data_IF_520361039828
#
_entry.id   IF_520361039828
#
_cell.length_a   1.000
_cell.length_b   1.000
_cell.length_c   1.000
_cell.angle_alpha   90.00
_cell.angle_beta   90.00
_cell.angle_gamma   90.00
#
_symmetry.space_group_name_H-M   'P 1'
#
loop_
_entity.id
_entity.type
_entity.pdbx_description
1 polymer ?
#
# COMPACT_ATOMS: atom_id res chain seq x y z
N UNK A 1 2.75 -14.90 -9.24
CA UNK A 1 2.42 -15.94 -7.56
C UNK A 1 1.06 -15.40 -8.15
N UNK A 2 -0.18 -16.34 -8.03
CA UNK A 2 -1.57 -16.11 -8.39
C UNK A 2 -1.97 -15.73 -6.47
N UNK A 3 -3.74 -14.89 -6.47
CA UNK A 3 -4.20 -14.34 -5.36
C UNK A 3 -4.46 -15.58 -4.46
N UNK A 4 -5.14 -16.51 -4.77
CA UNK A 4 -5.00 -17.81 -4.15
C UNK A 4 -3.42 -17.97 -2.90
N UNK A 5 -2.17 -18.14 -3.99
CA UNK A 5 -1.68 -18.83 -3.18
C UNK A 5 -0.77 -17.54 -2.23
N UNK A 6 -1.14 -16.26 -2.68
CA UNK A 6 -0.46 -15.23 -2.00
C UNK A 6 -1.29 -14.99 -0.65
N UNK A 7 -2.64 -15.82 -0.34
CA UNK A 7 -3.29 -15.85 0.68
C UNK A 7 -2.87 -16.85 1.28
N UNK A 8 -2.98 -18.03 1.06
CA UNK A 8 -2.24 -18.93 1.69
C UNK A 8 -0.78 -18.68 2.31
N UNK A 9 0.03 -18.18 1.83
CA UNK A 9 1.29 -17.92 2.36
C UNK A 9 1.32 -16.92 3.28
N UNK A 10 0.50 -15.64 2.85
CA UNK A 10 0.33 -14.61 3.93
C UNK A 10 -0.37 -15.51 5.29
N UNK A 11 -1.55 -16.39 5.43
CA UNK A 11 -1.10 -16.69 6.73
C UNK A 11 -0.13 -17.83 7.28
N UNK A 12 0.70 -18.17 6.23
CA UNK A 12 1.86 -18.92 6.79
C UNK A 12 2.72 -18.18 7.10
N UNK A 13 3.24 -16.93 6.54
CA UNK A 13 3.95 -16.05 6.95
C UNK A 13 4.13 -15.36 8.47
N UNK A 14 2.21 -15.07 8.52
CA UNK A 14 1.77 -14.53 9.57
C UNK A 14 2.21 -15.69 11.29
N UNK A 15 2.14 -17.02 10.93
CA UNK A 15 1.99 -17.32 11.81
C UNK A 15 3.59 -17.90 12.31
N UNK A 16 4.62 -18.15 11.23
CA UNK A 16 5.70 -18.20 11.57
C UNK A 16 6.61 -17.30 11.55
N UNK A 17 6.38 -16.24 11.63
CA UNK A 17 7.19 -14.83 11.77
C UNK A 17 7.41 -14.44 12.83
N UNK A 18 8.08 -14.39 13.48
CA UNK A 18 8.73 -13.41 14.91
C UNK A 18 7.78 -12.09 15.27
N UNK A 19 7.97 -11.45 14.08
CA UNK A 19 6.97 -10.22 14.45
C UNK A 19 6.67 -9.77 12.79
N UNK A 20 5.37 -9.43 12.71
CA UNK A 20 4.92 -8.51 11.80
C UNK A 20 4.07 -7.27 12.08
N UNK A 21 4.05 -6.60 11.43
CA UNK A 21 2.99 -5.15 11.27
C UNK A 21 2.67 -4.61 10.10
N UNK A 22 1.59 -3.57 10.14
CA UNK A 22 0.79 -3.18 8.67
C UNK A 22 1.07 -1.69 9.07
N UNK A 23 0.84 -0.49 8.29
CA UNK A 23 0.39 1.00 8.49
C UNK A 23 -0.03 0.52 7.02
N UNK A 24 -1.08 1.60 7.17
CA UNK A 24 -1.71 2.43 5.96
C UNK A 24 -1.60 3.70 6.42
N UNK A 25 -1.67 4.71 5.31
CA UNK A 25 -1.58 5.96 4.81
C UNK A 25 -2.83 6.32 4.22
N UNK A 26 -3.55 7.30 4.81
CA UNK A 26 -4.85 7.92 3.56
C UNK A 26 -4.72 8.16 2.88
N UNK A 27 -5.64 7.95 2.10
CA UNK A 27 -5.42 9.63 0.74
C UNK A 27 -5.47 10.88 0.95
N UNK A 28 -6.19 11.21 2.36
CA UNK A 28 -5.80 12.87 2.65
C UNK A 28 -4.26 13.21 3.16
N UNK A 29 -3.87 11.87 3.16
CA UNK A 29 -3.01 12.35 4.26
C UNK A 29 -1.20 11.94 2.94
N UNK A 30 -1.47 11.17 2.22
CA UNK A 30 -0.69 11.39 0.93
C UNK A 30 -1.14 12.60 0.06
N UNK A 31 -2.33 13.37 -0.27
CA UNK A 31 -2.13 14.36 -0.78
C UNK A 31 -1.77 15.78 -0.27
N UNK A 32 -1.29 15.88 1.20
CA UNK A 32 -0.69 16.88 1.57
C UNK A 32 1.09 16.42 1.47
N UNK A 33 1.35 15.14 1.66
CA UNK A 33 2.90 15.03 1.70
C UNK A 33 3.33 14.08 0.17
N UNK A 34 2.70 13.76 -0.74
CA UNK A 34 2.78 13.39 -1.04
C UNK A 34 3.08 11.51 -1.58
N UNK A 35 3.21 10.73 -2.62
CA UNK A 35 3.14 9.77 -2.64
C UNK A 35 4.36 8.79 -1.89
N UNK A 36 5.75 9.78 -2.50
CA UNK A 36 6.47 9.06 -1.75
C UNK A 36 6.84 9.09 -0.61
N UNK A 37 6.46 10.41 0.18
CA UNK A 37 7.01 10.59 1.46
C UNK A 37 5.50 10.16 2.23
N UNK A 38 5.11 9.27 1.81
CA UNK A 38 3.16 8.67 2.73
C UNK A 38 3.86 7.26 2.32
N UNK A 39 4.61 6.63 1.23
CA UNK A 39 5.56 5.34 1.32
C UNK A 39 6.54 5.28 1.93
N UNK A 40 6.89 6.22 2.62
CA UNK A 40 8.66 6.07 3.45
C UNK A 40 7.86 6.12 5.09
N UNK A 41 6.76 7.06 5.17
CA UNK A 41 5.82 7.24 7.13
C UNK A 41 5.61 5.80 6.61
N UNK A 42 4.31 5.07 5.68
CA UNK A 42 4.03 3.91 5.97
C UNK A 42 5.19 2.77 6.38
N UNK A 43 6.07 2.80 6.01
CA UNK A 43 7.31 2.08 6.17
C UNK A 43 8.15 1.57 7.24
N UNK A 44 7.32 3.37 7.98
CA UNK A 44 8.54 3.46 8.93
C UNK A 44 7.52 3.40 10.46
N UNK A 45 6.54 3.66 10.09
CA UNK A 45 5.10 2.95 10.85
C UNK A 45 4.94 1.37 10.50
N UNK A 46 4.99 0.81 9.71
CA UNK A 46 5.25 -0.43 9.82
C UNK A 46 6.40 -1.25 11.16
N UNK A 47 7.69 -0.40 10.50
CA UNK A 47 8.52 -0.60 11.20
C UNK A 47 8.35 -0.84 13.12
N UNK A 48 8.15 0.57 12.98
CA UNK A 48 7.92 0.78 14.53
C UNK A 48 6.39 0.39 14.98
N UNK A 49 5.61 -0.20 14.55
CA UNK A 49 4.67 -1.44 14.80
C UNK A 49 4.93 -2.37 15.27
N UNK A 50 6.01 -2.74 15.02
CA UNK A 50 6.72 -4.24 15.45
C UNK A 50 7.10 -4.66 16.43
N UNK A 51 6.30 -5.76 17.34
CA UNK A 51 6.72 -5.99 18.51
C UNK A 51 7.74 -6.52 19.29
N UNK A 52 8.52 -6.96 18.27
CA UNK A 52 10.20 -7.38 18.49
C UNK A 52 10.73 -6.24 17.78
N UNK A 53 11.89 -5.46 18.23
CA UNK A 53 12.88 -4.46 17.48
C UNK A 53 13.66 -5.55 16.48
N UNK A 54 14.04 -5.03 15.70
CA UNK A 54 14.68 -5.69 14.95
C UNK A 54 16.28 -5.22 14.89
N UNK A 55 17.04 -5.79 14.31
CA UNK A 55 18.61 -5.19 14.53
C UNK A 55 18.97 -4.64 13.29
N UNK A 56 18.32 -4.96 12.06
CA UNK A 56 18.18 -4.32 10.74
C UNK A 56 17.14 -4.22 9.87
N UNK A 57 17.15 -3.01 9.01
CA UNK A 57 15.90 -3.44 8.51
C UNK A 57 15.99 -2.98 7.15
N UNK A 58 15.96 -4.53 6.21
CA UNK A 58 16.10 -4.42 4.59
C UNK A 58 14.98 -3.91 4.03
N UNK A 59 14.70 -2.71 2.83
CA UNK A 59 13.88 -1.91 2.41
C UNK A 59 13.83 -2.12 0.65
N UNK A 60 12.38 -2.16 0.27
CA UNK A 60 12.35 -2.63 -1.25
C UNK A 60 12.81 -1.54 -1.98
N UNK A 61 13.71 -0.96 -3.01
CA UNK A 61 13.79 0.20 -3.90
C UNK A 61 15.21 0.67 -3.30
N UNK A 62 14.96 2.14 -3.51
CA UNK A 62 16.36 3.24 -3.16
C UNK A 62 16.65 4.02 -2.00
N UNK A 63 15.34 3.99 -1.52
CA UNK A 63 15.30 5.08 -0.72
C UNK A 63 15.59 4.45 0.64
N UNK A 64 16.56 5.04 1.62
CA UNK A 64 16.80 4.71 2.96
C UNK A 64 15.45 5.28 3.62
N UNK A 65 15.37 4.31 4.69
CA UNK A 65 14.33 4.96 5.75
C UNK A 65 15.28 6.15 6.93
N UNK A 66 14.83 7.10 7.42
CA UNK A 66 15.79 7.93 8.39
C UNK A 66 14.50 6.89 9.75
N UNK A 67 14.67 6.35 10.63
CA UNK A 67 14.69 5.45 11.87
C UNK A 67 16.01 4.82 12.77
N UNK A 68 15.66 5.02 13.95
CA UNK A 68 16.65 4.41 14.74
C UNK A 68 16.98 3.43 14.54
N UNK A 69 16.43 2.22 13.74
CA UNK A 69 16.91 1.27 13.58
C UNK A 69 17.90 1.28 12.09
N UNK A 70 19.02 0.43 12.13
CA UNK A 70 20.07 0.43 10.91
C UNK A 70 19.14 -0.11 9.57
N UNK A 71 19.15 0.84 8.66
CA UNK A 71 17.93 0.93 7.25
C UNK A 71 19.13 0.10 6.21
N UNK A 72 18.88 -0.59 5.27
CA UNK A 72 19.35 -0.86 4.09
C UNK A 72 18.46 -1.07 2.71
N UNK A 73 18.57 0.11 1.75
CA UNK A 73 17.68 0.30 0.55
C UNK A 73 18.14 -1.20 -0.37
N UNK A 74 17.68 -2.32 -0.61
CA UNK A 74 17.88 -3.32 -1.60
C UNK A 74 16.89 -2.72 -2.99
N UNK A 75 17.33 -2.97 -4.14
CA UNK A 75 16.77 -2.57 -5.55
C UNK A 75 16.44 -4.09 -5.84
N UNK A 76 14.70 -4.47 -6.06
CA UNK A 76 14.28 -5.48 -6.05
C UNK A 76 14.06 -6.56 -4.77
N UNK A 77 14.41 -6.12 -3.65
CA UNK A 77 14.90 -6.97 -2.72
C UNK A 77 13.91 -8.33 -2.77
N UNK A 78 12.31 -8.01 -2.67
CA UNK A 78 11.45 -8.47 -3.12
C UNK A 78 11.82 -10.34 -3.46
N UNK A 79 12.87 -9.86 -4.74
CA UNK A 79 13.55 -11.24 -5.35
C UNK A 79 14.96 -11.60 -4.87
N UNK A 80 15.45 -11.15 -4.23
CA UNK A 80 16.56 -11.55 -3.23
C UNK A 80 16.94 -11.69 -1.90
N UNK A 81 15.76 -11.45 -1.23
CA UNK A 81 15.54 -11.44 0.49
C UNK A 81 14.01 -12.05 0.81
N UNK A 82 14.22 -12.92 1.49
CA UNK A 82 12.84 -13.79 1.44
C UNK A 82 11.91 -12.81 3.08
N UNK A 83 12.71 -11.83 3.92
CA UNK A 83 11.99 -11.19 4.79
C UNK A 83 11.17 -10.00 3.70
N UNK A 84 11.60 -9.59 2.69
CA UNK A 84 11.19 -8.53 1.49
C UNK A 84 10.06 -9.20 1.05
N UNK A 85 10.08 -10.14 0.08
CA UNK A 85 9.30 -10.98 -0.32
C UNK A 85 7.91 -11.57 0.75
N UNK A 86 8.26 -11.91 2.00
CA UNK A 86 6.83 -12.17 3.18
C UNK A 86 6.67 -10.92 3.06
N UNK A 87 7.17 -9.46 3.81
CA UNK A 87 6.58 -8.23 3.70
C UNK A 87 5.68 -7.90 2.75
N UNK A 88 6.25 -8.01 1.01
CA UNK A 88 5.41 -7.92 -0.15
C UNK A 88 4.18 -8.76 0.18
N UNK A 89 4.14 -9.72 0.31
CA UNK A 89 3.16 -10.37 0.51
C UNK A 89 1.79 -9.97 1.44
N UNK A 90 2.00 -9.56 2.74
CA UNK A 90 1.40 -9.37 3.89
C UNK A 90 0.92 -7.71 3.12
N UNK A 91 1.76 -7.18 2.66
CA UNK A 91 1.40 -5.82 2.23
C UNK A 91 0.20 -6.00 1.38
N UNK A 92 0.26 -6.87 0.14
CA UNK A 92 -0.60 -7.00 -0.84
C UNK A 92 -1.88 -7.60 -1.15
N UNK A 93 -1.84 -8.74 -0.01
CA UNK A 93 -3.14 -9.57 0.62
C UNK A 93 -3.81 -7.98 1.73
N UNK A 94 -3.30 -7.21 2.31
CA UNK A 94 -3.96 -6.26 3.33
C UNK A 94 -4.34 -5.25 2.62
N UNK A 95 -3.49 -5.13 1.41
CA UNK A 95 -4.56 -4.14 0.33
C UNK A 95 -5.21 -4.61 -0.71
N UNK A 96 -5.46 -5.66 -0.83
CA UNK A 96 -6.55 -6.33 -1.95
C UNK A 96 -8.16 -6.53 -0.84
N UNK A 97 -7.77 -6.84 0.59
CA UNK A 97 -8.68 -6.83 1.45
C UNK A 97 -9.19 -5.55 1.89
N UNK A 98 -8.37 -4.88 1.83
CA UNK A 98 -9.06 -3.32 1.78
C UNK A 98 -9.86 -2.60 0.85
N UNK A 99 -9.38 -3.10 -0.38
CA UNK A 99 -10.12 -2.31 -1.62
C UNK A 99 -11.38 -3.77 -1.70
N UNK A 100 -11.33 -4.82 -1.33
CA UNK A 100 -12.91 -5.45 -1.07
C UNK A 100 -14.06 -4.88 0.04
N UNK A 101 -13.55 -4.41 0.81
CA UNK A 101 -14.29 -3.71 1.51
C UNK A 101 -14.65 -2.37 1.10
N UNK A 102 -13.76 -1.44 0.59
CA UNK A 102 -14.17 -0.27 -0.36
C UNK A 102 -14.89 -0.44 -1.07
N UNK A 103 -15.00 -1.78 -2.15
CA UNK A 103 -15.85 -1.42 -3.03
C UNK A 103 -17.31 -2.07 -2.48
N UNK A 104 -17.78 -2.91 -1.30
CA UNK A 104 -18.82 -3.02 -1.04
C UNK A 104 -19.61 -1.53 -0.39
N UNK A 105 -18.36 -0.25 0.06
CA UNK A 105 -19.11 0.62 0.56
C UNK A 105 -19.50 1.82 -0.55
N UNK A 106 -18.78 1.41 -1.91
CA UNK A 106 -18.63 2.33 -3.13
C UNK A 106 -18.54 1.60 -3.88
N UNK A 107 -19.59 0.62 -4.18
CA UNK A 107 -20.03 -0.19 -4.98
C UNK A 107 -19.93 0.57 -6.89
N UNK A 108 -19.66 1.67 -7.11
CA UNK A 108 -20.42 2.61 -8.52
C UNK A 108 -18.73 2.63 -8.85
N UNK A 109 -17.63 2.78 -8.29
CA UNK A 109 -16.32 2.67 -8.52
C UNK A 109 -15.53 1.25 -8.86
N UNK A 110 -16.12 0.27 -8.98
CA UNK A 110 -15.66 -1.35 -9.31
C UNK A 110 -13.96 -1.62 -8.45
N UNK A 111 -13.74 -1.05 -7.21
CA UNK A 111 -12.70 -1.27 -6.54
C UNK A 111 -12.19 -2.82 -6.06
N UNK A 112 -13.14 -3.62 -6.59
CA UNK A 112 -12.81 -4.88 -6.31
C UNK A 112 -11.89 -5.42 -7.60
N UNK A 113 -11.75 -5.03 -8.59
CA UNK A 113 -11.46 -5.06 -9.81
C UNK A 113 -10.17 -4.53 -9.95
N UNK A 114 -10.48 -3.11 -10.09
CA UNK A 114 -9.92 -2.12 -10.23
C UNK A 114 -8.36 -1.49 -9.49
N UNK A 115 -8.62 -1.97 -8.40
CA UNK A 115 -7.61 -2.14 -6.76
C UNK A 115 -7.73 -0.18 -6.72
N UNK A 116 -8.31 0.70 -7.58
CA UNK A 116 -8.03 2.07 -7.32
C UNK A 116 -7.11 2.83 -8.25
N UNK A 117 -7.06 1.61 -9.25
CA UNK A 117 -6.41 2.21 -10.48
C UNK A 117 -6.69 2.78 -11.78
N UNK A 118 -6.40 4.06 -12.47
CA UNK A 118 -7.84 4.74 -13.56
C UNK A 118 -7.64 3.72 -14.67
N UNK A 119 -8.15 2.69 -14.46
CA UNK A 119 -9.09 2.26 -15.28
C UNK A 119 -9.90 2.51 -16.68
N UNK A 120 -10.25 2.44 -17.49
CA UNK A 120 -11.40 2.95 -18.31
C UNK A 120 -12.44 3.13 -17.07
N UNK A 121 -13.39 2.07 -16.81
CA UNK A 121 -14.08 1.36 -15.94
C UNK A 121 -14.35 3.26 -14.66
N UNK A 122 -12.95 2.74 -14.02
CA UNK A 122 -13.02 3.77 -12.82
C UNK A 122 -12.68 5.26 -13.13
N UNK A 123 -12.23 5.99 -14.38
CA UNK A 123 -12.52 7.22 -15.02
C UNK A 123 -13.59 7.52 -14.80
N UNK A 124 -14.50 6.70 -15.93
CA UNK A 124 -15.91 6.72 -16.29
C UNK A 124 -16.70 6.97 -14.80
N UNK A 125 -16.24 6.03 -14.03
CA UNK A 125 -17.37 6.25 -12.79
C UNK A 125 -16.73 7.65 -11.87
N UNK A 126 -15.83 8.27 -12.04
CA UNK A 126 -15.14 9.26 -11.63
C UNK A 126 -15.97 10.55 -12.34
N UNK A 127 -16.36 10.28 -13.30
CA UNK A 127 -17.03 11.08 -14.13
C UNK A 127 -18.67 11.23 -14.13
N UNK A 128 -18.95 9.85 -13.74
CA UNK A 128 -20.65 9.91 -13.67
C UNK A 128 -21.04 10.20 -11.92
N UNK A 129 -20.26 9.98 -10.77
CA UNK A 129 -20.55 10.10 -9.36
C UNK A 129 -19.61 10.60 -8.54
N UNK A 130 -18.51 11.48 -9.25
CA UNK A 130 -17.75 12.44 -8.48
C UNK A 130 -16.33 11.15 -7.42
N UNK A 131 -15.61 11.69 -7.44
CA UNK A 131 -14.54 11.31 -6.27
C UNK A 131 -15.28 11.12 -5.02
N UNK A 132 -15.31 9.85 -4.31
CA UNK A 132 -15.05 9.64 -3.26
C UNK A 132 -14.27 10.13 -2.04
N UNK A 133 -14.45 10.07 -0.86
CA UNK A 133 -13.41 9.93 0.21
C UNK A 133 -11.60 9.33 -0.17
N UNK A 134 -11.52 8.51 -0.76
CA UNK A 134 -10.45 7.32 -0.94
C UNK A 134 -9.61 8.23 -1.71
N UNK A 135 -10.39 8.53 -2.74
CA UNK A 135 -9.90 9.43 -3.88
C UNK A 135 -8.72 10.06 -3.17
N UNK A 136 -7.17 10.09 -4.31
CA UNK A 136 -6.57 11.03 -4.30
C UNK A 136 -6.55 12.12 -5.12
N UNK A 137 -7.22 13.16 -4.08
CA UNK A 137 -7.57 14.43 -5.23
C UNK A 137 -6.35 15.65 -5.65
N UNK A 138 -4.78 15.07 -5.47
CA UNK A 138 -3.26 15.62 -5.73
C UNK A 138 -3.22 14.55 -7.15
N UNK A 139 -3.97 13.60 -7.17
CA UNK A 139 -3.43 12.69 -8.14
C UNK A 139 -3.67 12.72 -9.88
N UNK A 140 -2.90 12.56 -11.06
CA UNK A 140 -4.36 12.73 -11.86
C UNK A 140 -4.76 11.49 -12.27
N UNK A 141 -6.09 11.48 -13.26
CA UNK A 141 -6.34 12.81 -13.63
C UNK A 141 -7.46 13.50 -12.56
N UNK A 142 -7.84 13.18 -11.56
CA UNK A 142 -8.77 14.15 -10.21
C UNK A 142 -7.72 15.38 -10.34
N UNK A 143 -6.52 15.47 -10.43
CA UNK A 143 -6.17 17.10 -9.83
C UNK A 143 -6.31 18.28 -11.37
N UNK A 144 -6.43 17.75 -12.39
CA UNK A 144 -6.73 18.01 -13.64
C UNK A 144 -8.13 18.63 -14.01
N UNK A 145 -8.98 17.86 -13.63
CA UNK A 145 -10.29 17.37 -13.80
C UNK A 145 -11.51 18.46 -12.87
N UNK A 146 -10.93 18.07 -11.59
CA UNK A 146 -12.21 18.30 -10.73
C UNK A 146 -11.68 19.64 -9.39
N UNK A 147 -10.33 19.83 -9.77
CA UNK A 147 -9.75 20.97 -8.77
C UNK A 147 -8.83 21.83 -9.80
N UNK A 148 -9.06 22.44 -11.03
CA UNK A 148 -8.83 23.69 -11.90
C UNK A 148 -8.91 24.78 -10.80
N UNK A 149 -7.78 24.90 -10.42
CA UNK A 149 -7.28 26.65 -9.35
C UNK A 149 -7.18 27.54 -10.65
#
# INVERSE_FOLDING_TARGET
MSAKKREELNILIKDKALSWNIAFISSKKIDQINILQASLLAMMKAVEGLQKKPDKVLIDGIHKLNISVPSLAVVRGDTKHKSIMAASIIAKVARDEFMKKLDKKFPQYGFIDNKGYPTKFHINALELYGPCEQHRASFRPLKDKFYKI
#
